data_IF_669396848134
#
_entry.id   IF_669396848134
#
_cell.length_a   1.000
_cell.length_b   1.000
_cell.length_c   1.000
_cell.angle_alpha   90.00
_cell.angle_beta   90.00
_cell.angle_gamma   90.00
#
_symmetry.space_group_name_H-M   'P 1'
#
loop_
_entity.id
_entity.type
_entity.pdbx_description
1 polymer ?
#
# COMPACT_ATOMS: atom_id res chain seq x y z
N UNK A 1 -11.11 -20.56 19.62
CA UNK A 1 -11.74 -20.74 18.24
C UNK A 1 -11.00 -19.49 17.98
N UNK A 2 -10.12 -20.00 16.65
CA UNK A 2 -9.39 -19.08 15.63
C UNK A 2 -10.55 -18.00 15.27
N UNK A 3 -10.10 -16.94 15.21
CA UNK A 3 -10.69 -15.66 14.54
C UNK A 3 -10.39 -16.37 13.07
N UNK A 4 -11.56 -16.65 12.39
CA UNK A 4 -11.10 -16.80 10.71
C UNK A 4 -10.84 -15.59 9.81
N UNK A 5 -10.52 -14.47 10.79
CA UNK A 5 -10.69 -13.38 9.95
C UNK A 5 -9.88 -13.15 9.44
N UNK A 6 -9.81 -12.22 7.69
CA UNK A 6 -9.40 -11.51 6.47
C UNK A 6 -9.13 -10.08 7.05
N UNK A 7 -7.81 -9.99 7.30
CA UNK A 7 -7.52 -8.46 8.08
C UNK A 7 -6.65 -7.83 7.20
N UNK A 8 -6.83 -6.74 7.04
CA UNK A 8 -6.33 -5.49 6.57
C UNK A 8 -6.08 -4.75 6.97
N UNK A 9 -5.06 -3.68 7.13
CA UNK A 9 -4.34 -3.10 8.04
C UNK A 9 -3.37 -2.39 7.68
N UNK A 10 -2.95 -1.05 8.11
CA UNK A 10 -1.63 -0.37 7.69
C UNK A 10 -0.34 -1.27 8.55
N UNK A 11 0.83 -2.00 7.91
CA UNK A 11 1.94 -2.41 8.34
C UNK A 11 2.52 -1.86 9.93
N UNK A 12 2.99 -2.58 10.89
CA UNK A 12 3.76 -1.86 12.13
C UNK A 12 4.93 -2.54 11.97
N UNK A 13 6.01 -2.00 12.69
CA UNK A 13 7.05 -2.36 13.08
C UNK A 13 7.20 -4.04 13.34
N UNK A 14 6.54 -4.63 13.73
CA UNK A 14 6.88 -5.53 14.33
C UNK A 14 6.21 -7.04 13.15
N UNK A 15 5.81 -6.35 12.19
CA UNK A 15 5.50 -6.90 10.63
C UNK A 15 6.74 -7.02 9.70
N UNK A 16 7.86 -6.15 10.45
CA UNK A 16 9.08 -6.16 9.02
C UNK A 16 9.36 -7.14 8.48
N UNK A 17 10.35 -8.42 9.64
CA UNK A 17 10.03 -9.95 9.40
C UNK A 17 9.52 -10.43 7.95
N UNK A 18 8.49 -10.81 8.49
CA UNK A 18 7.20 -10.90 7.71
C UNK A 18 7.66 -10.43 6.47
N UNK A 19 7.35 -9.01 6.11
CA UNK A 19 7.41 -8.51 4.77
C UNK A 19 8.51 -8.89 3.86
N UNK A 20 9.65 -8.61 4.83
CA UNK A 20 11.25 -8.72 4.59
C UNK A 20 11.05 -10.37 3.43
N UNK A 21 10.36 -11.42 4.31
CA UNK A 21 10.52 -12.61 3.48
C UNK A 21 9.57 -12.68 1.92
N UNK A 22 8.44 -12.14 2.21
CA UNK A 22 7.28 -12.66 1.31
C UNK A 22 8.24 -11.25 0.16
N UNK A 23 8.98 -10.13 0.78
CA UNK A 23 9.42 -9.14 -0.66
C UNK A 23 10.54 -10.15 -1.44
N UNK A 24 11.59 -10.58 -0.19
CA UNK A 24 12.41 -11.74 -1.16
C UNK A 24 11.74 -12.75 -2.25
N UNK A 25 11.16 -13.68 -1.17
CA UNK A 25 10.27 -14.55 -2.03
C UNK A 25 9.35 -13.84 -3.67
N UNK A 26 9.24 -12.85 -3.47
CA UNK A 26 8.94 -12.06 -4.88
C UNK A 26 9.78 -11.12 -5.49
N UNK A 27 11.10 -11.20 -5.29
CA UNK A 27 12.14 -10.78 -5.93
C UNK A 27 12.42 -9.35 -5.74
N UNK A 28 11.54 -9.02 -4.83
CA UNK A 28 11.92 -7.39 -4.19
C UNK A 28 12.88 -6.94 -3.67
N UNK A 29 14.23 -6.09 -3.83
CA UNK A 29 15.30 -6.12 -3.21
C UNK A 29 15.30 -4.76 -2.38
N UNK A 30 14.45 -5.31 -0.92
CA UNK A 30 14.69 -4.21 -0.43
C UNK A 30 14.80 -4.81 1.17
N UNK A 31 16.05 -4.26 1.63
CA UNK A 31 16.26 -4.33 3.28
C UNK A 31 15.52 -4.09 4.26
N UNK A 32 15.51 -4.21 5.50
CA UNK A 32 15.06 -3.86 6.35
C UNK A 32 15.13 -2.96 6.78
N UNK A 33 15.87 -2.14 6.58
CA UNK A 33 16.37 -0.74 6.76
C UNK A 33 15.33 0.48 6.06
N UNK A 34 15.40 0.16 4.53
CA UNK A 34 14.16 0.72 4.06
C UNK A 34 12.78 0.08 4.18
N UNK A 35 12.45 -1.34 4.45
CA UNK A 35 11.28 -1.74 5.26
C UNK A 35 10.58 -0.58 6.90
N UNK A 36 11.42 -0.59 7.23
CA UNK A 36 11.31 0.42 8.50
C UNK A 36 11.03 1.79 7.89
N UNK A 37 11.60 2.38 7.33
CA UNK A 37 11.70 3.56 6.06
C UNK A 37 10.30 4.16 6.28
N UNK A 38 9.39 2.96 5.12
CA UNK A 38 8.66 2.73 4.32
C UNK A 38 7.15 2.44 4.83
N UNK A 39 7.13 1.81 6.17
CA UNK A 39 6.41 1.09 6.78
C UNK A 39 4.95 2.10 6.68
N UNK A 40 4.68 3.65 6.76
CA UNK A 40 3.70 3.70 6.81
C UNK A 40 3.01 4.06 5.55
N UNK A 41 3.60 3.62 4.43
CA UNK A 41 3.60 3.47 3.39
C UNK A 41 2.91 1.86 2.63
N UNK A 42 3.32 0.53 3.88
CA UNK A 42 3.16 -0.12 3.62
C UNK A 42 1.38 -0.91 4.41
N UNK A 43 0.80 -1.47 3.65
CA UNK A 43 -0.24 -2.06 4.47
C UNK A 43 -0.34 -3.73 3.93
N UNK A 44 -0.93 -4.38 4.68
CA UNK A 44 -0.67 -6.07 5.39
C UNK A 44 -1.76 -6.71 4.90
N UNK A 45 -2.13 -7.35 4.37
CA UNK A 45 -3.27 -8.33 4.55
C UNK A 45 -3.13 -9.41 5.05
N UNK A 46 -3.85 -10.03 6.18
CA UNK A 46 -3.35 -11.37 6.60
C UNK A 46 -4.45 -11.84 7.06
N UNK A 47 -4.29 -13.43 7.38
CA UNK A 47 -5.54 -14.53 8.00
C UNK A 47 -4.89 -15.27 9.17
N UNK A 48 -5.46 -15.04 10.00
CA UNK A 48 -5.27 -15.19 11.41
C UNK A 48 -4.10 -14.23 12.04
N UNK A 49 -3.04 -15.12 11.67
CA UNK A 49 -1.31 -14.46 12.26
C UNK A 49 -0.54 -14.55 10.69
N UNK A 50 -0.95 -14.79 9.76
CA UNK A 50 0.14 -14.97 8.58
C UNK A 50 -0.22 -13.94 7.64
N UNK A 51 1.15 -13.29 7.24
CA UNK A 51 1.01 -12.22 6.48
C UNK A 51 0.90 -13.25 4.97
N UNK A 52 -0.10 -12.60 3.72
CA UNK A 52 -1.00 -12.85 2.89
C UNK A 52 -0.22 -12.32 1.84
N UNK A 53 0.25 -11.06 2.06
CA UNK A 53 0.42 -10.21 1.27
C UNK A 53 0.82 -8.51 1.84
N UNK A 54 1.28 -8.18 0.81
CA UNK A 54 1.78 -6.86 1.50
C UNK A 54 1.86 -5.41 -0.28
N UNK A 55 1.19 -4.51 0.22
CA UNK A 55 1.13 -3.44 -1.46
C UNK A 55 2.37 -2.41 -0.27
N UNK A 56 2.25 -1.52 -1.11
CA UNK A 56 3.43 -0.33 -1.28
C UNK A 56 2.09 0.28 -1.87
N UNK A 57 1.51 1.78 -1.05
CA UNK A 57 1.06 2.72 -1.70
C UNK A 57 0.52 3.81 -0.83
N UNK A 58 0.16 4.81 -1.19
CA UNK A 58 -0.37 5.83 -0.78
C UNK A 58 -1.95 5.93 -0.85
N UNK A 59 -3.03 6.14 0.38
CA UNK A 59 -4.11 6.69 0.30
C UNK A 59 -4.63 7.49 0.52
N UNK A 60 -4.68 8.77 -0.41
CA UNK A 60 -5.40 9.76 -0.18
C UNK A 60 -6.72 10.06 -0.85
N UNK A 61 -7.99 10.52 0.04
CA UNK A 61 -9.04 11.32 -0.91
C UNK A 61 -8.64 11.20 -2.21
N UNK A 62 -9.52 10.67 -3.30
CA UNK A 62 -9.35 11.33 -4.43
C UNK A 62 -7.72 10.98 -5.18
N UNK A 63 -6.60 10.41 -4.70
CA UNK A 63 -5.18 9.80 -4.73
C UNK A 63 -5.05 8.59 -4.02
N UNK A 64 -5.58 7.55 -5.47
CA UNK A 64 -5.05 6.52 -4.69
C UNK A 64 -3.88 5.91 -5.97
N UNK A 65 -3.03 5.47 -5.26
CA UNK A 65 -1.17 5.07 -5.60
C UNK A 65 -0.94 4.09 -4.78
N UNK A 66 -1.07 2.57 -5.76
CA UNK A 66 -0.70 1.43 -5.41
C UNK A 66 0.90 1.23 -6.55
N UNK A 67 2.12 1.69 -5.64
CA UNK A 67 3.28 1.51 -6.57
C UNK A 67 3.68 0.07 -7.12
N UNK A 68 3.43 -0.85 -6.17
CA UNK A 68 3.42 -2.51 -6.57
C UNK A 68 2.61 -3.24 -5.31
N UNK A 69 2.52 -4.59 -5.50
CA UNK A 69 2.20 -5.87 -4.55
C UNK A 69 2.90 -7.00 -4.61
N UNK A 70 3.35 -7.26 -3.75
CA UNK A 70 3.72 -8.81 -3.72
C UNK A 70 2.73 -10.06 -2.64
N UNK A 71 2.58 -10.56 -3.06
CA UNK A 71 1.61 -11.84 -2.52
C UNK A 71 2.53 -12.90 -1.75
N UNK A 72 1.64 -14.13 -1.43
CA UNK A 72 2.36 -15.44 -0.57
C UNK A 72 2.55 -16.32 -1.46
N UNK A 73 3.31 -16.91 -1.77
CA UNK A 73 3.00 -17.98 -3.35
C UNK A 73 2.90 -18.85 -3.43
N UNK A 74 1.96 -19.84 -2.36
CA UNK A 74 0.84 -20.94 -1.86
C UNK A 74 -0.32 -20.05 -2.21
N UNK A 75 -0.96 -19.52 -2.35
CA UNK A 75 -2.36 -18.45 -2.69
C UNK A 75 -2.53 -17.95 -4.41
N UNK A 76 -3.41 -17.81 -4.48
CA UNK A 76 -3.83 -17.67 -6.33
C UNK A 76 -3.50 -16.35 -5.82
N UNK A 77 -2.38 -15.76 -7.10
CA UNK A 77 -1.73 -14.95 -6.85
C UNK A 77 -2.50 -13.51 -7.68
N UNK A 78 -3.61 -13.82 -8.63
CA UNK A 78 -4.64 -13.28 -8.84
C UNK A 78 -5.51 -12.12 -8.11
N UNK A 79 -6.18 -13.59 -7.36
CA UNK A 79 -7.19 -13.69 -6.10
C UNK A 79 -6.40 -12.44 -4.71
N UNK A 80 -4.95 -12.64 -4.78
CA UNK A 80 -4.37 -12.24 -3.89
C UNK A 80 -4.28 -10.73 -3.61
N UNK A 81 -3.63 -10.12 -5.18
CA UNK A 81 -3.63 -9.72 -5.76
C UNK A 81 -5.34 -8.23 -5.80
N UNK A 82 -5.89 -9.07 -6.35
CA UNK A 82 -7.50 -8.35 -6.48
C UNK A 82 -7.58 -8.05 -4.89
N UNK A 83 -7.82 -8.71 -4.08
CA UNK A 83 -8.09 -8.84 -2.23
C UNK A 83 -7.14 -7.07 -2.12
N UNK A 84 -5.66 -7.70 -2.41
CA UNK A 84 -5.04 -6.21 -1.57
C UNK A 84 -5.53 -4.83 -2.70
N UNK A 85 -5.61 -5.08 -3.76
CA UNK A 85 -6.34 -3.75 -4.32
C UNK A 85 -7.81 -3.68 -3.94
N UNK A 86 -8.87 -4.27 -3.55
CA UNK A 86 -10.09 -3.97 -3.38
C UNK A 86 -9.78 -3.38 -1.80
N UNK A 87 -9.23 -3.95 -0.95
CA UNK A 87 -8.57 -3.69 0.31
C UNK A 87 -8.50 -2.03 0.88
N UNK A 88 -7.77 -1.83 -0.82
CA UNK A 88 -7.40 -0.63 -0.67
C UNK A 88 -8.40 0.70 -0.24
N UNK A 89 -9.47 0.26 -1.38
CA UNK A 89 -10.85 0.77 -1.43
C UNK A 89 -11.07 0.81 0.20
N UNK A 90 -11.33 -0.75 0.81
CA UNK A 90 -11.86 -0.32 2.08
C UNK A 90 -11.11 0.70 3.28
N UNK A 91 -10.45 0.77 3.50
CA UNK A 91 -9.53 1.75 3.64
C UNK A 91 -9.72 3.13 3.96
N UNK A 92 -10.29 3.53 2.40
CA UNK A 92 -10.37 4.68 2.17
C UNK A 92 -11.99 4.67 2.68
N UNK A 93 -12.72 3.73 2.67
CA UNK A 93 -13.97 4.02 3.48
C UNK A 93 -14.48 4.43 4.79
N UNK A 94 -13.38 4.00 5.83
CA UNK A 94 -13.48 4.04 7.26
C UNK A 94 -12.53 5.37 7.68
N UNK A 95 -12.55 6.20 6.42
CA UNK A 95 -12.32 7.42 7.17
C UNK A 95 -13.69 8.30 6.79
N UNK A 96 -14.34 8.86 8.11
CA UNK A 96 -15.08 9.82 8.05
C UNK A 96 -15.38 11.38 7.09
N UNK A 97 -16.59 10.56 6.46
CA UNK A 97 -16.73 11.91 5.32
C UNK A 97 -15.84 13.69 5.60
N UNK A 98 -16.46 13.87 6.86
CA UNK A 98 -15.16 15.24 6.60
C UNK A 98 -14.05 15.00 6.82
N UNK A 99 -13.49 14.03 6.94
CA UNK A 99 -12.13 14.20 7.29
C UNK A 99 -11.34 13.65 5.09
N UNK A 100 -12.59 12.93 4.87
CA UNK A 100 -12.21 12.75 3.25
C UNK A 100 -11.92 14.21 2.54
N UNK A 101 -13.47 14.97 2.88
CA UNK A 101 -13.96 16.54 2.17
C UNK A 101 -12.52 17.18 2.55
N UNK A 102 -11.85 16.95 3.99
CA UNK A 102 -11.06 18.41 4.01
C UNK A 102 -9.87 18.20 3.40
N UNK A 103 -9.44 16.84 3.34
CA UNK A 103 -8.14 16.04 2.24
C UNK A 103 -8.46 16.78 0.70
N UNK A 104 -9.52 16.69 0.37
CA UNK A 104 -9.97 16.86 -1.11
C UNK A 104 -9.53 18.68 -1.22
N UNK A 105 -10.05 19.04 0.14
CA UNK A 105 -10.07 20.81 0.15
C UNK A 105 -8.56 21.48 -0.23
N UNK A 106 -7.84 20.77 0.58
CA UNK A 106 -6.61 20.37 0.49
C UNK A 106 -5.71 20.60 -0.57
N UNK A 107 -5.86 19.14 -1.17
CA UNK A 107 -5.31 19.03 -2.47
C UNK A 107 -5.89 19.96 -3.64
N UNK A 108 -6.90 20.33 -4.02
CA UNK A 108 -7.51 21.57 -4.70
C UNK A 108 -6.86 22.47 -4.60
N UNK A 109 -6.17 22.73 -3.29
CA UNK A 109 -6.09 24.37 -3.20
C UNK A 109 -4.36 24.58 -3.32
N UNK A 110 -3.79 22.86 -3.25
CA UNK A 110 -2.07 23.00 -4.01
C UNK A 110 -2.33 23.59 -4.81
N UNK A 111 -1.11 24.48 -5.36
CA UNK A 111 -0.31 25.51 -6.71
C UNK A 111 -0.15 23.52 -7.35
N UNK A 112 -0.79 23.69 -8.41
CA UNK A 112 0.38 22.94 -9.44
C UNK A 112 1.43 23.09 -9.66
N UNK A 113 2.04 22.49 -9.34
CA UNK A 113 3.32 22.62 -9.89
C UNK A 113 3.33 22.14 -11.38
N UNK A 114 3.75 23.10 -11.94
CA UNK A 114 3.86 23.05 -13.76
C UNK A 114 5.01 21.31 -13.73
N UNK A 115 4.79 20.32 -14.79
CA UNK A 115 5.68 19.90 -14.94
C UNK A 115 7.07 20.79 -15.61
N UNK A 116 8.06 20.53 -15.07
CA UNK A 116 9.39 20.93 -15.80
C UNK A 116 9.36 20.83 -16.85
N UNK A 117 9.07 21.93 -17.94
CA UNK A 117 9.12 20.99 -19.61
C UNK A 117 10.65 20.59 -19.42
N UNK A 118 11.16 19.37 -19.56
CA UNK A 118 12.36 19.05 -20.01
C UNK A 118 12.14 19.49 -21.94
N UNK A 119 12.50 20.21 -22.68
CA UNK A 119 12.57 20.83 -23.73
C UNK A 119 13.27 19.42 -24.65
N UNK A 120 12.70 18.61 -25.33
CA UNK A 120 13.68 18.05 -26.49
C UNK A 120 14.48 18.87 -27.17
N UNK A 121 15.44 19.08 -26.85
CA UNK A 121 16.79 19.82 -28.08
C UNK A 121 16.86 18.88 -28.62
N UNK A 122 15.82 18.82 -30.19
CA UNK A 122 16.75 18.09 -31.39
C UNK A 122 17.77 18.44 -32.01
N UNK A 123 19.13 17.93 -31.81
CA UNK A 123 20.16 18.09 -32.59
C UNK A 123 20.29 17.19 -33.65
#
# INVERSE_FOLDING_TARGET
MGNADIVIRKAVRSDAGEIWQLLHNNSIPWDMGRIHQEIDFLNVLSFEKKLLGVFHGSVSPGFEKISWVAGHPMYAEDSLRAALVYSLFGVICRLPGTRIEQLMKSYLKMPINKPNSIGFGIR
#
